data_IF_843269460039
#
_entry.id   IF_843269460039
#
_cell.length_a   1.000
_cell.length_b   1.000
_cell.length_c   1.000
_cell.angle_alpha   90.00
_cell.angle_beta   90.00
_cell.angle_gamma   90.00
#
_symmetry.space_group_name_H-M   'P 1'
#
loop_
_entity.id
_entity.type
_entity.pdbx_description
1 polymer ?
#
# COMPACT_ATOMS: atom_id res chain seq x y z
N UNK A 1 -14.41 -0.41 -1.14
CA UNK A 1 -15.33 0.63 -0.91
C UNK A 1 -15.44 1.22 0.47
N UNK A 2 -14.84 2.05 0.90
CA UNK A 2 -14.52 2.77 1.91
C UNK A 2 -15.63 3.79 2.55
N UNK A 3 -16.48 2.90 3.56
CA UNK A 3 -17.38 3.75 3.96
C UNK A 3 -16.57 4.50 5.15
N UNK A 4 -17.70 5.87 4.79
CA UNK A 4 -17.31 6.99 6.38
C UNK A 4 -18.25 7.32 6.91
N UNK A 5 -18.31 7.49 8.01
CA UNK A 5 -19.46 7.97 8.99
C UNK A 5 -19.27 9.35 9.92
N UNK A 6 -20.08 10.11 9.58
CA UNK A 6 -19.65 11.50 10.42
C UNK A 6 -20.79 11.12 11.47
N UNK A 7 -20.71 11.20 12.72
CA UNK A 7 -22.02 11.14 13.63
C UNK A 7 -22.55 12.50 14.45
N UNK A 8 -23.28 12.70 14.56
CA UNK A 8 -24.11 13.75 15.31
C UNK A 8 -22.92 14.22 16.14
N UNK A 9 -22.14 13.58 16.81
CA UNK A 9 -20.83 14.36 17.63
C UNK A 9 -19.71 15.02 16.83
N UNK A 10 -20.36 15.12 15.66
CA UNK A 10 -18.63 15.01 14.78
C UNK A 10 -17.51 14.61 15.21
N UNK A 11 -17.67 13.42 15.38
CA UNK A 11 -16.61 12.30 14.95
C UNK A 11 -16.33 11.95 13.71
N UNK A 12 -15.73 11.28 13.42
CA UNK A 12 -15.46 10.71 11.77
C UNK A 12 -15.02 9.41 12.26
N UNK A 13 -15.83 8.30 11.59
CA UNK A 13 -15.59 6.72 11.89
C UNK A 13 -15.08 6.34 10.25
N UNK A 14 -13.77 5.52 10.65
CA UNK A 14 -13.13 5.65 9.06
C UNK A 14 -12.22 4.71 9.01
N UNK A 15 -11.94 3.29 8.48
CA UNK A 15 -12.88 2.72 7.48
C UNK A 15 -14.01 1.98 8.10
N UNK A 16 -15.21 2.46 8.02
CA UNK A 16 -16.43 1.88 8.58
C UNK A 16 -16.72 0.69 8.04
N UNK A 17 -16.61 -0.61 8.90
CA UNK A 17 -16.98 -1.55 8.86
C UNK A 17 -18.64 -1.61 9.31
N UNK A 18 -19.97 -1.74 9.05
CA UNK A 18 -21.16 -2.20 8.76
C UNK A 18 -21.82 -3.15 9.28
N UNK A 19 -22.28 -3.75 9.59
CA UNK A 19 -23.37 -5.05 9.78
C UNK A 19 -24.66 -4.90 10.02
N UNK A 20 -25.35 -5.72 10.09
CA UNK A 20 -27.00 -5.61 10.38
C UNK A 20 -26.86 -5.88 11.89
N UNK A 21 -27.77 -5.19 13.17
CA UNK A 21 -27.32 -5.90 14.44
C UNK A 21 -27.77 -7.53 14.74
N UNK A 22 -29.13 -7.57 13.64
CA UNK A 22 -28.76 -9.47 13.89
C UNK A 22 -27.52 -10.41 13.66
N UNK A 23 -26.78 -9.67 13.19
CA UNK A 23 -25.35 -10.38 13.07
C UNK A 23 -23.95 -10.17 13.68
N UNK A 24 -24.89 -10.77 15.08
CA UNK A 24 -23.90 -11.05 16.15
C UNK A 24 -22.23 -11.32 15.83
N UNK A 25 -21.88 -11.96 15.26
CA UNK A 25 -20.85 -12.94 14.64
C UNK A 25 -20.10 -12.20 13.91
N UNK A 26 -20.94 -10.94 13.38
CA UNK A 26 -20.04 -10.20 12.64
C UNK A 26 -19.32 -10.95 11.00
N UNK A 27 -19.89 -11.44 10.34
CA UNK A 27 -19.67 -12.88 9.43
C UNK A 27 -20.35 -11.86 7.87
N UNK A 28 -21.14 -11.03 7.97
CA UNK A 28 -21.88 -10.15 6.78
C UNK A 28 -21.27 -8.99 6.80
N UNK A 29 -20.37 -8.28 6.63
CA UNK A 29 -20.32 -6.81 6.30
C UNK A 29 -21.14 -6.65 4.72
N UNK A 30 -21.65 -5.20 5.66
CA UNK A 30 -22.71 -4.85 4.21
C UNK A 30 -21.46 -3.32 3.49
N UNK A 31 -21.26 -3.55 2.34
CA UNK A 31 -20.64 -2.93 1.08
C UNK A 31 -21.12 -1.97 0.33
N UNK A 32 -22.30 -1.99 0.27
CA UNK A 32 -23.25 -1.00 -0.28
C UNK A 32 -23.99 0.31 0.77
N UNK A 33 -24.12 1.22 0.06
CA UNK A 33 -24.46 2.43 1.03
C UNK A 33 -25.32 2.61 0.76
N UNK A 34 -26.05 2.15 -0.31
CA UNK A 34 -27.55 2.29 -0.90
C UNK A 34 -28.61 1.23 0.42
N UNK A 35 -28.07 -0.19 0.81
CA UNK A 35 -28.43 -0.76 1.77
C UNK A 35 -28.51 -0.58 3.33
N UNK A 36 -27.20 -0.02 3.39
CA UNK A 36 -27.26 0.35 4.85
C UNK A 36 -28.12 1.88 5.17
N UNK A 37 -28.30 2.87 3.96
CA UNK A 37 -29.49 4.13 3.71
C UNK A 37 -30.75 2.98 4.51
N UNK A 38 -31.08 2.13 3.35
CA UNK A 38 -32.48 1.13 3.54
C UNK A 38 -32.46 0.73 5.02
N UNK A 39 -31.34 0.33 5.51
CA UNK A 39 -31.50 -0.05 7.14
C UNK A 39 -32.19 1.02 8.46
N UNK A 40 -31.45 2.27 8.05
CA UNK A 40 -31.29 3.34 8.75
C UNK A 40 -32.74 3.87 8.47
N UNK A 41 -33.27 4.02 7.52
CA UNK A 41 -34.63 4.34 6.86
C UNK A 41 -35.87 3.83 7.25
N UNK A 42 -35.59 2.62 8.10
CA UNK A 42 -36.36 1.37 8.24
C UNK A 42 -36.75 1.13 9.70
N UNK A 43 -35.98 2.17 10.08
CA UNK A 43 -35.55 2.29 12.00
C UNK A 43 -34.81 1.65 12.14
N UNK A 44 -33.80 0.80 11.48
CA UNK A 44 -33.54 -0.52 12.26
C UNK A 44 -31.72 0.42 12.55
N UNK A 45 -31.44 -0.01 13.82
CA UNK A 45 -29.91 0.49 14.08
C UNK A 45 -29.11 -0.45 13.36
N UNK A 46 -27.92 0.11 12.99
CA UNK A 46 -26.52 -0.39 12.30
C UNK A 46 -25.73 -0.63 13.01
N UNK A 47 -24.99 -2.09 12.87
CA UNK A 47 -24.16 -2.06 13.93
C UNK A 47 -22.16 -1.45 13.26
N UNK A 48 -21.68 -0.64 13.94
CA UNK A 48 -20.37 -0.01 13.50
C UNK A 48 -19.16 -0.33 14.66
N UNK A 49 -18.16 -0.81 13.18
CA UNK A 49 -16.59 -1.24 13.54
C UNK A 49 -15.81 0.21 12.40
N UNK A 50 -15.37 0.60 13.09
CA UNK A 50 -13.99 2.13 12.89
C UNK A 50 -13.15 2.43 13.77
N UNK A 51 -12.04 2.95 13.13
CA UNK A 51 -11.42 4.01 13.79
C UNK A 51 -11.92 5.70 14.33
N UNK A 52 -12.11 5.82 15.58
CA UNK A 52 -12.13 7.15 15.24
C UNK A 52 -11.45 8.29 15.62
N UNK A 53 -11.92 9.16 14.73
CA UNK A 53 -11.30 10.14 14.69
C UNK A 53 -11.76 11.79 15.61
N UNK A 54 -11.29 12.53 15.25
CA UNK A 54 -12.26 14.20 16.05
C UNK A 54 -12.24 14.81 14.78
N UNK A 55 -12.86 15.53 14.76
CA UNK A 55 -12.90 16.63 14.02
C UNK A 55 -11.85 17.23 13.59
N UNK A 56 -11.11 17.50 13.72
CA UNK A 56 -9.39 17.78 13.12
C UNK A 56 -8.38 16.83 12.73
N UNK A 57 -9.46 15.47 12.80
CA UNK A 57 -8.47 14.03 12.21
C UNK A 57 -7.47 13.95 13.03
N UNK A 58 -7.32 14.07 14.82
CA UNK A 58 -6.66 12.72 15.44
C UNK A 58 -6.97 11.54 15.80
N UNK A 59 -6.98 10.60 16.03
CA UNK A 59 -6.80 9.54 15.95
C UNK A 59 -7.22 9.76 17.25
N UNK A 60 -8.72 8.53 17.99
CA UNK A 60 -9.06 9.00 19.29
C UNK A 60 -8.97 7.47 20.12
N UNK A 61 -9.79 6.48 19.09
CA UNK A 61 -9.86 5.01 19.95
C UNK A 61 -10.85 4.00 18.64
N UNK A 62 -10.56 3.10 18.91
CA UNK A 62 -11.65 2.02 18.22
C UNK A 62 -13.08 2.80 18.71
N UNK A 63 -14.06 2.54 17.38
CA UNK A 63 -15.30 2.87 18.02
C UNK A 63 -15.81 1.38 17.55
N UNK A 64 -16.70 0.40 18.64
CA UNK A 64 -17.24 -0.79 18.27
C UNK A 64 -19.18 -0.46 18.84
N UNK A 65 -19.97 -0.39 18.14
CA UNK A 65 -21.13 0.44 18.48
C UNK A 65 -22.46 0.26 17.82
N UNK A 66 -23.48 0.25 18.42
CA UNK A 66 -24.84 0.66 17.27
C UNK A 66 -24.99 2.42 16.88
N UNK A 67 -25.15 2.37 15.86
CA UNK A 67 -25.86 3.69 15.55
C UNK A 67 -27.36 3.54 14.95
N UNK A 68 -28.07 4.50 15.37
CA UNK A 68 -29.55 5.04 14.74
C UNK A 68 -29.09 6.10 14.02
N UNK A 69 -30.16 6.25 13.19
CA UNK A 69 -30.37 7.36 12.20
C UNK A 69 -29.86 8.80 12.47
N UNK A 70 -30.40 9.02 13.93
CA UNK A 70 -30.20 10.39 14.89
C UNK A 70 -28.68 10.66 15.07
N UNK A 71 -27.82 9.04 15.26
CA UNK A 71 -26.43 9.66 15.96
C UNK A 71 -25.64 9.74 14.41
N UNK A 72 -26.39 9.87 13.66
CA UNK A 72 -25.54 10.11 11.86
C UNK A 72 -25.72 11.36 11.55
N UNK A 73 -24.86 12.10 11.16
CA UNK A 73 -24.85 13.43 10.39
C UNK A 73 -24.49 13.54 8.82
N UNK A 74 -23.72 12.57 8.23
CA UNK A 74 -23.43 11.67 7.11
C UNK A 74 -22.96 10.85 7.05
N UNK A 75 -23.41 10.18 5.90
CA UNK A 75 -22.91 8.83 5.28
C UNK A 75 -22.18 9.23 4.17
N UNK A 76 -20.89 8.55 3.57
CA UNK A 76 -20.55 8.78 2.64
C UNK A 76 -19.61 7.28 1.96
N UNK A 77 -19.98 7.10 1.05
CA UNK A 77 -18.85 5.84 0.77
C UNK A 77 -17.55 6.56 -0.52
N UNK A 78 -16.65 6.09 -0.15
CA UNK A 78 -15.31 6.78 -0.90
C UNK A 78 -14.91 5.83 -1.90
N UNK A 79 -15.27 5.75 -2.93
CA UNK A 79 -14.21 5.00 -3.82
C UNK A 79 -13.09 5.78 -3.48
N UNK A 80 -11.69 5.06 -3.35
CA UNK A 80 -10.10 5.78 -2.87
C UNK A 80 -10.24 6.96 -4.46
N UNK A 81 -10.45 7.68 -4.18
CA UNK A 81 -9.86 9.03 -5.10
C UNK A 81 -8.70 9.11 -4.00
N UNK A 82 -7.57 8.13 -4.58
CA UNK A 82 -6.41 9.16 -3.84
C UNK A 82 -6.03 10.41 -3.90
N UNK A 83 -6.16 10.79 -2.93
CA UNK A 83 -6.19 12.32 -2.06
C UNK A 83 -4.69 11.86 -1.64
N UNK A 84 -3.51 11.68 -2.33
CA UNK A 84 -2.55 11.67 -3.16
C UNK A 84 -1.95 13.28 -2.19
N UNK A 85 -0.89 13.38 -0.92
CA UNK A 85 -0.60 14.66 -1.09
C UNK A 85 -0.56 15.60 -2.30
N UNK A 86 -1.09 16.42 -2.65
CA UNK A 86 -0.75 17.86 -3.57
C UNK A 86 0.56 17.82 -4.06
N UNK A 87 1.00 18.05 -2.69
CA UNK A 87 2.77 18.23 -2.41
C UNK A 87 3.69 17.08 -3.00
N UNK A 88 3.34 16.44 -2.94
CA UNK A 88 3.89 14.87 -3.08
C UNK A 88 3.82 14.72 -4.83
N UNK A 89 2.95 14.96 -5.49
CA UNK A 89 2.84 15.19 -6.95
C UNK A 89 3.59 16.00 -7.74
N UNK A 90 4.18 17.14 -7.13
CA UNK A 90 5.07 18.27 -7.52
C UNK A 90 6.35 18.16 -7.21
N UNK A 91 7.32 18.21 -7.80
CA UNK A 91 8.91 18.53 -7.66
C UNK A 91 9.80 19.56 -8.52
N UNK A 92 10.76 20.09 -8.49
CA UNK A 92 11.65 20.38 -8.66
C UNK A 92 12.13 19.88 -9.92
N UNK A 93 12.65 21.03 -10.86
CA UNK A 93 13.35 20.40 -11.82
C UNK A 93 14.33 19.41 -11.72
N UNK A 94 15.17 19.97 -10.56
CA UNK A 94 16.25 18.81 -10.27
C UNK A 94 16.13 17.30 -10.13
N UNK A 95 15.32 17.59 -8.99
CA UNK A 95 13.96 16.42 -8.75
C UNK A 95 13.57 15.57 -9.60
N UNK A 96 12.96 16.17 -10.49
CA UNK A 96 12.38 15.45 -11.89
C UNK A 96 13.40 14.62 -12.84
N UNK A 97 14.84 15.75 -13.31
CA UNK A 97 15.83 15.49 -13.58
C UNK A 97 16.01 13.89 -13.34
N UNK A 98 16.63 14.04 -12.06
CA UNK A 98 16.99 12.78 -11.67
C UNK A 98 15.96 11.70 -11.50
N UNK A 99 15.09 11.77 -10.99
CA UNK A 99 14.09 10.64 -11.47
C UNK A 99 13.34 10.23 -12.89
N UNK A 100 13.87 11.30 -13.99
CA UNK A 100 13.63 10.56 -15.08
C UNK A 100 15.11 10.06 -15.98
N UNK A 101 16.37 10.96 -15.25
CA UNK A 101 17.57 10.28 -15.60
C UNK A 101 17.70 10.94 -17.05
N UNK A 102 17.78 11.96 -16.60
CA UNK A 102 17.64 13.40 -17.39
C UNK A 102 19.35 14.05 -16.93
N UNK A 103 19.89 14.93 -17.61
CA UNK A 103 20.78 16.15 -16.97
C UNK A 103 20.39 17.35 -16.27
N UNK A 104 21.31 17.73 -15.15
CA UNK A 104 20.31 18.74 -14.23
C UNK A 104 19.59 19.77 -14.31
N UNK A 105 18.40 18.84 -15.06
CA UNK A 105 17.37 20.36 -15.15
C UNK A 105 17.59 20.93 -16.49
N UNK A 106 18.17 21.36 -17.28
CA UNK A 106 18.55 21.58 -18.77
C UNK A 106 17.71 20.94 -19.60
N UNK A 107 17.63 19.87 -19.52
CA UNK A 107 16.66 19.29 -21.00
C UNK A 107 15.08 19.56 -20.57
N UNK A 108 14.78 20.11 -19.30
CA UNK A 108 13.55 20.05 -18.97
C UNK A 108 13.29 21.64 -19.01
N UNK A 109 14.29 22.76 -18.60
CA UNK A 109 14.27 23.73 -19.22
C UNK A 109 14.24 24.36 -20.06
N UNK A 110 14.56 23.49 -21.31
CA UNK A 110 14.46 23.59 -22.56
C UNK A 110 13.15 23.21 -23.47
N UNK A 111 12.41 22.48 -22.33
CA UNK A 111 11.24 21.88 -23.32
C UNK A 111 10.50 22.73 -22.65
N UNK A 112 10.39 23.54 -21.55
CA UNK A 112 9.54 24.99 -20.93
C UNK A 112 9.74 26.09 -22.19
N UNK A 113 10.67 26.04 -22.54
CA UNK A 113 11.31 27.23 -23.53
C UNK A 113 10.44 26.90 -25.00
N UNK A 114 10.36 25.55 -25.32
CA UNK A 114 9.96 25.10 -26.64
C UNK A 114 8.01 24.88 -26.16
N UNK A 115 7.67 25.69 -25.46
CA UNK A 115 5.91 25.22 -24.83
C UNK A 115 5.40 24.36 -24.72
N UNK A 116 6.22 23.21 -24.50
CA UNK A 116 6.00 21.57 -23.99
C UNK A 116 5.02 21.32 -22.93
N UNK A 117 5.02 22.16 -21.77
CA UNK A 117 4.45 22.06 -20.95
C UNK A 117 2.98 23.13 -20.83
N UNK A 118 1.90 22.77 -20.42
CA UNK A 118 0.56 23.42 -19.87
C UNK A 118 1.29 24.47 -19.06
N UNK A 119 -0.04 25.48 -19.31
CA UNK A 119 0.29 26.32 -18.21
C UNK A 119 0.50 26.14 -16.59
N UNK A 120 -0.62 24.83 -16.22
CA UNK A 120 -0.58 24.45 -15.08
C UNK A 120 -0.12 23.84 -14.40
N UNK A 121 1.14 22.85 -15.63
CA UNK A 121 1.84 22.25 -15.19
C UNK A 121 3.44 22.36 -14.71
N UNK A 122 3.27 23.60 -14.69
CA UNK A 122 5.20 24.37 -14.55
C UNK A 122 4.72 26.09 -13.78
N UNK A 123 5.24 26.17 -13.21
CA UNK A 123 5.29 27.14 -11.92
C UNK A 123 6.96 27.37 -11.66
N UNK A 124 6.93 29.15 -11.47
CA UNK A 124 8.83 29.62 -11.09
C UNK A 124 8.04 30.17 -9.80
N UNK A 125 8.95 29.49 -8.80
CA UNK A 125 8.77 29.55 -7.17
C UNK A 125 9.68 30.54 -7.07
N UNK A 126 9.89 31.38 -7.26
CA UNK A 126 11.20 32.41 -6.59
C UNK A 126 12.24 32.43 -7.80
N UNK A 127 13.34 31.45 -7.36
CA UNK A 127 14.39 30.73 -8.27
C UNK A 127 14.23 29.39 -8.65
N UNK A 128 12.96 28.77 -7.90
CA UNK A 128 13.28 27.45 -8.33
C UNK A 128 12.19 27.08 -9.50
N UNK A 129 11.97 26.37 -10.21
CA UNK A 129 11.25 25.87 -11.42
C UNK A 129 10.66 24.03 -10.69
N UNK A 130 9.05 24.21 -10.48
CA UNK A 130 8.09 23.47 -10.06
C UNK A 130 7.43 22.88 -11.21
N UNK A 131 7.49 21.39 -11.26
CA UNK A 131 6.68 20.98 -12.37
C UNK A 131 5.81 19.52 -10.97
N UNK A 132 4.75 19.47 -11.83
CA UNK A 132 4.58 17.92 -11.54
C UNK A 132 4.63 16.13 -12.15
N UNK A 133 4.52 15.46 -11.60
CA UNK A 133 4.68 13.92 -11.93
C UNK A 133 4.26 13.88 -13.24
N UNK A 134 2.64 13.83 -13.45
CA UNK A 134 1.66 14.06 -14.76
C UNK A 134 2.31 14.63 -15.80
N UNK A 135 2.80 15.98 -15.50
CA UNK A 135 3.38 16.87 -16.41
C UNK A 135 4.74 15.97 -17.28
N UNK A 136 5.45 16.02 -16.38
CA UNK A 136 6.88 15.07 -16.19
C UNK A 136 6.70 13.62 -17.74
N UNK A 137 5.63 13.01 -16.82
CA UNK A 137 4.88 11.64 -17.51
C UNK A 137 4.48 11.88 -18.95
N UNK A 138 3.80 13.03 -19.46
CA UNK A 138 3.17 13.28 -20.40
C UNK A 138 4.35 13.92 -21.45
N UNK A 139 4.96 14.74 -20.99
CA UNK A 139 6.16 15.28 -21.89
C UNK A 139 7.21 14.38 -22.58
N UNK A 140 7.45 13.37 -21.23
CA UNK A 140 9.00 12.81 -21.36
C UNK A 140 8.89 11.33 -21.26
N UNK A 141 7.82 11.31 -21.46
CA UNK A 141 7.04 9.73 -20.99
C UNK A 141 7.29 9.10 -20.03
N UNK A 142 6.67 7.49 -19.32
CA UNK A 142 6.73 6.98 -18.10
C UNK A 142 8.80 7.09 -17.87
N UNK A 143 8.70 6.79 -16.71
CA UNK A 143 9.84 6.51 -16.43
C UNK A 143 10.82 5.54 -16.71
N UNK A 144 11.83 5.91 -17.98
CA UNK A 144 12.64 4.35 -18.61
C UNK A 144 13.12 3.34 -17.49
N UNK A 145 13.21 3.42 -16.51
CA UNK A 145 13.48 2.72 -15.42
C UNK A 145 12.84 1.46 -14.83
N UNK A 146 11.18 1.85 -15.40
CA UNK A 146 10.08 0.88 -14.71
C UNK A 146 10.55 -0.31 -15.30
N UNK A 147 10.73 0.03 -16.98
CA UNK A 147 10.69 -1.65 -18.02
C UNK A 147 11.30 -3.12 -17.40
N UNK A 148 12.79 -2.56 -16.27
CA UNK A 148 13.58 -2.99 -15.99
C UNK A 148 13.76 -3.22 -14.52
N UNK A 149 12.86 -2.93 -13.42
CA UNK A 149 12.39 -3.21 -12.14
C UNK A 149 11.63 -4.46 -11.61
N UNK A 150 11.85 -4.71 -10.52
CA UNK A 150 11.03 -5.58 -10.10
C UNK A 150 10.35 -4.83 -8.84
N UNK A 151 9.41 -5.03 -8.69
CA UNK A 151 8.15 -4.75 -7.70
C UNK A 151 7.88 -5.50 -6.40
N UNK A 152 8.40 -5.11 -5.41
CA UNK A 152 7.75 -6.10 -4.15
C UNK A 152 7.22 -5.08 -3.27
N UNK A 153 5.61 -5.36 -3.20
CA UNK A 153 4.96 -4.40 -2.16
C UNK A 153 5.14 -4.91 -0.97
N UNK A 154 5.22 -4.08 -0.16
CA UNK A 154 5.84 -4.18 1.43
C UNK A 154 4.39 -4.24 2.09
N UNK A 155 3.82 -5.48 1.91
CA UNK A 155 2.06 -5.70 2.19
C UNK A 155 2.81 -6.35 3.69
N UNK A 156 4.06 -7.30 4.13
CA UNK A 156 4.02 -8.11 4.68
C UNK A 156 3.81 -7.64 6.37
N UNK A 157 3.69 -6.27 6.88
CA UNK A 157 2.72 -5.76 7.88
C UNK A 157 1.68 -6.86 8.47
N UNK A 158 1.47 -7.29 9.25
CA UNK A 158 0.33 -8.63 9.74
C UNK A 158 -0.93 -8.24 9.67
N UNK A 159 -1.38 -6.67 9.18
CA UNK A 159 -2.27 -6.26 9.36
C UNK A 159 -3.65 -6.76 8.07
N UNK A 160 -2.78 -6.60 6.99
CA UNK A 160 -3.39 -6.50 5.68
C UNK A 160 -2.56 -7.62 5.03
N UNK A 161 -3.49 -8.26 4.72
CA UNK A 161 -2.88 -9.68 3.58
C UNK A 161 -3.61 -9.22 2.05
N UNK A 162 -2.44 -8.87 1.37
CA UNK A 162 -3.39 -8.24 -0.49
C UNK A 162 -4.01 -9.59 -0.95
N UNK A 163 -4.60 -9.29 -1.83
CA UNK A 163 -5.41 -9.74 -2.87
C UNK A 163 -4.54 -11.24 -3.47
N UNK A 164 -2.79 -11.30 -3.56
CA UNK A 164 -2.16 -12.11 -4.25
C UNK A 164 -1.64 -12.66 -3.15
N UNK A 165 -1.54 -12.12 -1.92
CA UNK A 165 -1.19 -13.52 -0.54
C UNK A 165 -2.69 -14.40 -0.54
N UNK A 166 -4.30 -13.95 -0.92
CA UNK A 166 -4.97 -14.79 -0.67
C UNK A 166 -5.26 -15.74 -1.47
N UNK A 167 -5.08 -15.11 -2.69
CA UNK A 167 -5.18 -15.97 -4.35
C UNK A 167 -4.26 -17.13 -3.59
N UNK A 168 -2.73 -16.69 -3.43
CA UNK A 168 -1.64 -17.18 -2.92
C UNK A 168 -2.03 -18.31 -1.73
N UNK A 169 -2.65 -18.04 -0.88
CA UNK A 169 -3.34 -19.00 0.45
C UNK A 169 -4.26 -19.94 -0.20
N UNK A 170 -5.05 -19.65 -1.13
CA UNK A 170 -5.94 -20.76 -1.49
C UNK A 170 -5.71 -21.29 -2.30
N UNK A 171 -4.46 -21.19 -3.14
CA UNK A 171 -3.83 -21.98 -4.45
C UNK A 171 -3.06 -22.97 -3.62
N UNK A 172 -2.83 -22.73 -2.05
CA UNK A 172 -1.84 -23.78 -1.39
C UNK A 172 -3.06 -24.15 -0.86
N UNK A 173 -3.94 -24.34 -0.36
CA UNK A 173 -5.02 -25.63 0.04
C UNK A 173 -4.40 -26.68 0.76
N UNK A 174 -3.53 -26.95 1.98
CA UNK A 174 -3.59 -27.79 2.14
C UNK A 174 -4.61 -28.09 3.29
N UNK A 175 -5.62 -28.96 3.23
CA UNK A 175 -6.75 -29.57 3.88
C UNK A 175 -6.30 -30.66 4.47
N UNK A 176 -6.04 -30.71 6.00
CA UNK A 176 -5.60 -31.47 6.99
C UNK A 176 -5.99 -31.24 8.31
N UNK A 177 -6.47 -32.14 9.49
CA UNK A 177 -7.62 -31.96 10.46
C UNK A 177 -6.95 -31.07 11.57
N UNK A 178 -5.81 -30.69 11.75
CA UNK A 178 -5.26 -30.18 13.31
C UNK A 178 -3.29 -30.17 12.81
N UNK A 179 -3.93 -28.27 12.47
CA UNK A 179 -2.91 -27.84 12.77
C UNK A 179 -3.40 -26.29 13.66
N UNK A 180 -2.29 -25.79 14.67
CA UNK A 180 -2.74 -24.90 15.36
C UNK A 180 -2.66 -23.81 13.92
N UNK A 181 -3.79 -23.08 14.03
CA UNK A 181 -4.45 -21.95 13.04
C UNK A 181 -3.33 -21.03 12.98
N UNK A 182 -2.40 -20.54 14.28
CA UNK A 182 -1.58 -19.42 14.02
C UNK A 182 -0.31 -19.76 13.49
N UNK A 183 0.19 -21.26 13.92
CA UNK A 183 1.35 -21.87 12.77
C UNK A 183 1.00 -21.70 11.58
N UNK A 184 0.02 -22.18 10.96
CA UNK A 184 -0.70 -22.58 10.24
C UNK A 184 -0.23 -21.19 9.21
N UNK A 185 -1.12 -20.04 9.57
CA UNK A 185 -0.93 -18.55 8.80
C UNK A 185 0.72 -18.22 8.88
N UNK A 186 1.70 -18.46 10.04
CA UNK A 186 2.89 -17.90 9.98
C UNK A 186 3.46 -19.11 8.89
N UNK A 187 3.18 -20.50 8.44
CA UNK A 187 4.06 -21.07 7.66
C UNK A 187 3.32 -20.72 5.81
N UNK A 188 2.24 -20.22 5.82
CA UNK A 188 1.87 -19.42 4.29
C UNK A 188 2.19 -18.48 4.21
N UNK A 189 2.32 -17.44 5.32
CA UNK A 189 3.38 -16.42 5.01
C UNK A 189 4.71 -16.38 4.75
N UNK A 190 5.33 -17.05 5.51
CA UNK A 190 6.82 -17.48 5.06
C UNK A 190 6.84 -17.77 3.67
N UNK A 191 5.63 -18.68 3.46
CA UNK A 191 5.93 -19.93 1.61
C UNK A 191 5.83 -18.11 0.52
N UNK A 192 4.78 -17.54 1.13
CA UNK A 192 4.50 -16.34 -0.10
C UNK A 192 5.67 -14.92 0.26
N UNK A 193 6.78 -14.95 1.40
CA UNK A 193 7.83 -13.98 1.70
C UNK A 193 9.09 -14.46 0.92
N UNK A 194 9.06 -16.04 1.10
CA UNK A 194 10.45 -16.91 0.49
C UNK A 194 9.93 -16.75 -0.97
N UNK A 195 8.86 -16.78 -1.64
CA UNK A 195 9.08 -16.78 -3.40
C UNK A 195 9.04 -15.12 -3.43
N UNK A 196 8.86 -14.46 -3.06
CA UNK A 196 8.64 -13.00 -3.33
C UNK A 196 10.19 -12.39 -3.36
N UNK A 197 11.05 -12.88 -1.80
CA UNK A 197 12.12 -12.92 -2.04
C UNK A 197 13.00 -13.49 -3.18
N UNK A 198 12.59 -14.80 -3.14
CA UNK A 198 13.66 -15.29 -4.24
C UNK A 198 13.31 -14.88 -5.83
N UNK A 199 12.08 -14.31 -5.70
CA UNK A 199 12.04 -13.37 -7.35
C UNK A 199 13.15 -11.94 -6.91
N UNK A 200 12.79 -11.76 -6.39
CA UNK A 200 13.78 -10.23 -5.51
C UNK A 200 15.10 -10.63 -5.89
N UNK A 201 15.67 -11.32 -5.60
CA UNK A 201 16.69 -12.01 -5.90
C UNK A 201 17.60 -12.48 -7.18
N UNK A 202 16.43 -13.02 -7.81
CA UNK A 202 16.72 -13.25 -9.59
C UNK A 202 16.71 -11.90 -10.24
N UNK A 203 16.05 -11.14 -9.71
CA UNK A 203 15.82 -9.56 -10.36
C UNK A 203 17.42 -8.93 -9.98
N UNK A 204 17.69 -8.79 -8.49
CA UNK A 204 19.11 -8.03 -9.03
C UNK A 204 20.27 -9.15 -9.54
N UNK A 205 20.10 -10.37 -9.44
CA UNK A 205 21.23 -11.31 -10.78
C UNK A 205 21.01 -10.91 -11.81
N UNK A 206 19.99 -10.49 -12.25
CA UNK A 206 19.58 -9.97 -13.97
C UNK A 206 19.98 -8.50 -14.27
N UNK A 207 20.47 -8.21 -13.19
CA UNK A 207 21.07 -6.31 -12.91
C UNK A 207 19.74 -5.81 -13.22
N UNK A 208 18.35 -5.93 -12.84
CA UNK A 208 17.14 -5.33 -12.82
C UNK A 208 17.51 -4.94 -10.83
N UNK A 209 16.60 -3.35 -10.73
CA UNK A 209 16.57 -2.78 -9.54
C UNK A 209 15.55 -3.65 -8.50
N UNK A 210 15.81 -4.24 -7.21
CA UNK A 210 13.92 -4.48 -6.90
C UNK A 210 13.46 -3.18 -6.28
N UNK A 211 12.33 -2.66 -6.39
CA UNK A 211 11.55 -1.59 -5.72
C UNK A 211 10.99 -1.83 -4.75
N UNK A 212 10.74 -1.35 -3.76
CA UNK A 212 9.53 -1.76 -2.30
C UNK A 212 9.08 -0.46 -2.11
N UNK A 213 7.38 -1.14 -2.76
CA UNK A 213 6.60 -0.10 -2.70
C UNK A 213 5.49 -0.53 -1.64
N UNK A 214 4.98 0.75 -0.99
CA UNK A 214 3.39 0.58 -0.22
C UNK A 214 3.02 0.34 -0.48
N UNK A 215 2.16 -1.24 -0.66
CA UNK A 215 0.77 -1.68 -0.48
C UNK A 215 -0.35 -0.56 -1.15
N UNK A 216 -0.56 0.08 -0.03
CA UNK A 216 -1.81 0.62 -0.06
C UNK A 216 -1.48 2.12 -0.70
N UNK A 217 -0.65 2.54 -0.73
CA UNK A 217 -0.54 4.65 -1.39
C UNK A 217 0.80 3.88 -2.73
N UNK A 218 1.24 3.16 -2.96
CA UNK A 218 2.16 2.54 -4.26
C UNK A 218 3.34 3.46 -4.14
N UNK A 219 3.80 3.95 -2.62
CA UNK A 219 4.41 4.99 -2.49
C UNK A 219 5.90 4.16 -2.53
N UNK A 220 7.16 4.58 -3.14
CA UNK A 220 8.31 4.08 -3.30
C UNK A 220 9.00 4.20 -1.78
N UNK A 221 9.19 2.93 -0.98
CA UNK A 221 9.76 2.78 0.66
C UNK A 221 11.07 3.02 0.56
N UNK A 222 11.51 2.00 -0.78
CA UNK A 222 12.76 1.75 -0.61
C UNK A 222 13.33 1.60 -2.55
N UNK A 223 14.29 1.67 -2.85
CA UNK A 223 15.16 1.03 -4.45
C UNK A 223 16.09 0.68 -4.10
N UNK A 224 16.44 -1.03 -4.25
CA UNK A 224 17.50 -1.76 -3.67
C UNK A 224 17.95 -2.30 -4.98
N UNK A 225 19.64 -1.71 -5.29
CA UNK A 225 20.23 -2.61 -6.33
C UNK A 225 21.46 -3.14 -6.26
N UNK A 226 21.69 -3.71 -5.03
CA UNK A 226 22.56 -4.79 -4.33
C UNK A 226 21.91 -5.64 -3.57
N UNK A 227 22.50 -7.14 -4.24
CA UNK A 227 22.12 -8.53 -2.81
C UNK A 227 22.18 -7.55 -1.28
N UNK A 228 23.34 -7.33 -1.28
CA UNK A 228 23.90 -7.55 0.21
C UNK A 228 22.65 -6.12 0.69
N UNK A 229 22.30 -5.25 0.16
CA UNK A 229 21.03 -4.50 0.66
C UNK A 229 20.21 -4.82 0.76
N UNK A 230 19.92 -5.96 -0.01
CA UNK A 230 18.37 -6.54 0.05
C UNK A 230 18.51 -7.80 1.33
N UNK A 231 19.40 -7.58 1.28
CA UNK A 231 19.82 -8.94 2.79
C UNK A 231 19.43 -8.42 3.77
N UNK A 232 20.01 -7.22 3.91
CA UNK A 232 19.76 -6.23 5.42
C UNK A 232 18.24 -6.11 5.23
N UNK A 233 17.54 -5.80 4.02
CA UNK A 233 16.65 -5.55 4.34
C UNK A 233 15.46 -6.70 4.95
N UNK A 234 16.26 -7.75 4.10
CA UNK A 234 15.31 -8.84 4.78
C UNK A 234 15.87 -9.27 6.59
N UNK A 235 16.64 -8.66 7.49
CA UNK A 235 17.06 -9.11 8.35
C UNK A 235 16.05 -8.12 9.10
N UNK A 236 15.60 -6.45 8.68
CA UNK A 236 14.50 -6.12 9.37
C UNK A 236 13.42 -6.54 9.26
N UNK A 237 13.04 -7.68 9.16
CA UNK A 237 11.45 -8.32 9.22
C UNK A 237 11.16 -8.46 10.33
N UNK A 238 12.18 -8.93 11.58
CA UNK A 238 11.71 -9.07 12.45
C UNK A 238 11.80 -8.18 13.29
N UNK A 239 12.09 -6.64 13.54
CA UNK A 239 12.19 -5.23 14.09
C UNK A 239 10.37 -4.73 13.58
N UNK A 240 10.10 -5.45 12.34
CA UNK A 240 9.00 -4.73 11.70
C UNK A 240 7.59 -5.54 11.89
N UNK A 241 8.19 -6.42 13.03
CA UNK A 241 7.04 -8.05 13.25
C UNK A 241 6.37 -8.37 11.58
N UNK A 242 6.90 -8.38 10.58
CA UNK A 242 6.87 -8.98 9.05
C UNK A 242 6.60 -10.80 9.74
N UNK A 243 7.83 -11.15 9.95
CA UNK A 243 7.96 -12.81 10.35
C UNK A 243 8.66 -12.78 11.64
N UNK A 244 8.37 -13.57 12.78
CA UNK A 244 8.97 -13.90 13.79
C UNK A 244 10.24 -14.42 13.76
N UNK A 245 11.49 -14.33 14.69
CA UNK A 245 12.79 -14.33 14.28
C UNK A 245 13.32 -16.02 13.82
N UNK A 246 12.59 -16.87 13.91
CA UNK A 246 12.54 -18.02 13.83
C UNK A 246 12.95 -18.35 12.04
N UNK A 247 11.53 -17.75 11.76
CA UNK A 247 11.74 -18.21 10.18
C UNK A 247 12.05 -16.51 9.29
N UNK A 248 12.84 -15.35 10.25
CA UNK A 248 14.07 -14.94 9.57
C UNK A 248 14.88 -15.51 9.35
N UNK A 249 15.53 -16.19 10.41
CA UNK A 249 16.95 -16.89 10.32
C UNK A 249 16.93 -17.88 9.64
N UNK A 250 15.63 -18.64 9.54
CA UNK A 250 15.37 -19.65 8.43
C UNK A 250 15.31 -19.63 6.97
N UNK A 251 14.92 -18.28 6.59
CA UNK A 251 14.33 -17.17 5.93
C UNK A 251 15.85 -17.37 5.03
N UNK A 252 16.49 -16.77 5.76
CA UNK A 252 18.45 -16.32 5.31
C UNK A 252 19.13 -17.50 5.39
N UNK A 253 19.15 -18.37 5.95
CA UNK A 253 19.58 -19.70 5.96
C UNK A 253 19.29 -20.15 3.98
N UNK A 254 18.07 -20.62 4.26
CA UNK A 254 17.43 -20.79 2.56
C UNK A 254 18.31 -20.47 1.30
N UNK A 255 18.06 -18.48 1.44
CA UNK A 255 18.85 -17.81 0.61
C UNK A 255 20.44 -17.91 0.70
N UNK A 256 21.02 -18.28 1.50
CA UNK A 256 22.16 -18.78 1.45
C UNK A 256 22.75 -19.77 0.33
N UNK A 257 21.56 -21.14 0.56
CA UNK A 257 21.99 -22.00 0.10
C UNK A 257 21.37 -22.11 -2.07
N UNK A 258 20.68 -20.83 -1.77
CA UNK A 258 20.53 -20.42 -2.98
C UNK A 258 21.36 -19.19 -3.58
N UNK A 259 22.17 -19.01 -2.84
CA UNK A 259 23.64 -18.40 -3.32
C UNK A 259 24.62 -19.45 -3.59
N UNK A 260 25.05 -20.23 -3.41
CA UNK A 260 25.73 -21.23 -4.03
C UNK A 260 25.70 -22.06 -4.73
N UNK A 261 24.34 -22.56 -4.84
CA UNK A 261 23.45 -23.03 -6.05
C UNK A 261 23.85 -22.19 -7.37
N UNK A 262 23.49 -21.24 -7.06
CA UNK A 262 23.50 -20.32 -8.63
C UNK A 262 24.57 -19.75 -8.99
N UNK A 263 26.06 -20.13 -8.69
CA UNK A 263 27.43 -19.93 -8.86
C UNK A 263 27.99 -21.90 -9.41
N UNK A 264 27.25 -22.42 -9.89
CA UNK A 264 27.72 -23.49 -10.39
C UNK A 264 27.72 -23.64 -11.99
N UNK A 265 27.46 -22.43 -12.55
CA UNK A 265 27.42 -22.77 -14.07
C UNK A 265 28.17 -21.41 -14.55
#
# INVERSE_FOLDING_TARGET
MNITIITSENRRLYPAMVYVIEDKELKKPIFDIDDIYNLLYNNQNILVMAIQFDQYGKELKVFNGELGKSDIKALFASKNVETGNELESVMTLSEAAKKWGLSDGSTIRKAIERGKFEQNEIKQAGNVWITTYSAMERVFGSIKNEENTFVIYDDFECIYMTKEYWEYAKSKSFCGPNINVKARQYEIKYGYIKDAVIEGLKALKNNQKVIIKKSRSKEIRQIIDKEDEFYLYIELFNSRKILPKEFVDRLLDELKIFRYMGNSK
#
